data_IF_718613743643
#
_entry.id   IF_718613743643
#
_cell.length_a   1.000
_cell.length_b   1.000
_cell.length_c   1.000
_cell.angle_alpha   90.00
_cell.angle_beta   90.00
_cell.angle_gamma   90.00
#
_symmetry.space_group_name_H-M   'P 1'
#
loop_
_entity.id
_entity.type
_entity.pdbx_description
1 polymer ?
#
# COMPACT_ATOMS: atom_id res chain seq x y z
N UNK A 1 -41.44 17.19 -35.34
CA UNK A 1 -40.42 16.76 -35.32
C UNK A 1 -39.05 16.65 -34.89
N UNK A 2 -38.52 17.14 -33.60
CA UNK A 2 -38.18 15.90 -32.31
C UNK A 2 -36.89 15.24 -32.74
N UNK A 3 -35.98 15.57 -32.49
CA UNK A 3 -35.21 14.35 -31.96
C UNK A 3 -33.70 15.13 -32.72
N UNK A 4 -32.42 15.15 -31.27
CA UNK A 4 -31.59 14.58 -30.94
C UNK A 4 -30.56 15.13 -30.13
N UNK A 5 -31.25 15.65 -28.55
CA UNK A 5 -30.37 15.82 -27.46
C UNK A 5 -29.95 14.73 -27.13
N UNK A 6 -28.28 14.34 -26.84
CA UNK A 6 -27.90 13.34 -26.34
C UNK A 6 -27.10 13.82 -24.60
N UNK A 7 -28.17 14.39 -23.60
CA UNK A 7 -27.66 14.84 -22.40
C UNK A 7 -27.09 13.07 -21.86
N UNK A 8 -26.21 12.74 -21.47
CA UNK A 8 -25.79 11.62 -21.25
C UNK A 8 -24.52 12.39 -20.39
N UNK A 9 -25.39 12.46 -19.18
CA UNK A 9 -24.57 12.43 -17.26
C UNK A 9 -23.81 11.80 -17.33
N UNK A 10 -22.44 12.65 -16.63
CA UNK A 10 -21.54 12.25 -16.02
C UNK A 10 -21.33 13.01 -14.90
N UNK A 11 -22.29 12.76 -14.14
CA UNK A 11 -22.01 13.27 -12.75
C UNK A 11 -20.76 12.12 -12.14
N UNK A 12 -19.82 12.78 -11.71
CA UNK A 12 -19.09 12.36 -10.06
C UNK A 12 -17.70 12.95 -9.89
N UNK A 13 -18.04 14.31 -9.80
CA UNK A 13 -17.11 14.82 -8.81
C UNK A 13 -16.24 13.79 -7.83
N UNK A 14 -15.36 12.95 -8.65
CA UNK A 14 -14.88 12.47 -7.32
C UNK A 14 -13.50 12.98 -7.43
N UNK A 15 -12.58 13.68 -6.49
CA UNK A 15 -11.41 14.08 -6.73
C UNK A 15 -10.34 12.85 -7.35
N UNK A 16 -9.48 13.16 -7.83
CA UNK A 16 -8.70 11.74 -8.29
C UNK A 16 -7.70 11.45 -6.44
N UNK A 17 -8.19 10.36 -6.26
CA UNK A 17 -7.66 9.67 -4.85
C UNK A 17 -6.48 10.35 -4.91
N UNK A 18 -6.06 11.21 -3.88
CA UNK A 18 -4.59 11.22 -3.86
C UNK A 18 -3.86 9.92 -3.89
N UNK A 19 -3.22 10.05 -4.74
CA UNK A 19 -2.39 8.57 -5.08
C UNK A 19 -1.85 8.44 -3.51
N UNK A 20 -2.10 7.81 -2.97
CA UNK A 20 -1.34 7.63 -1.28
C UNK A 20 0.22 6.53 -2.45
N UNK A 21 1.35 7.01 -1.74
CA UNK A 21 2.55 6.37 -1.97
C UNK A 21 2.33 4.83 -1.75
N UNK A 22 1.64 4.25 -1.30
CA UNK A 22 1.15 3.03 -1.58
C UNK A 22 -0.20 2.31 -1.59
N UNK A 23 -0.77 1.78 -2.61
CA UNK A 23 -1.80 1.01 -2.16
C UNK A 23 -2.09 0.53 -1.01
N UNK A 24 -3.29 1.23 -0.21
CA UNK A 24 -3.45 0.58 1.10
C UNK A 24 -4.71 0.36 1.03
N UNK A 25 -5.31 -0.20 -0.07
CA UNK A 25 -6.77 -0.24 -0.43
C UNK A 25 -7.39 -2.28 0.27
N UNK A 26 -6.04 -2.68 0.39
CA UNK A 26 -6.59 -4.20 1.47
C UNK A 26 -6.51 -3.69 3.04
N UNK A 27 -6.71 -2.55 3.14
CA UNK A 27 -7.35 -1.83 4.89
C UNK A 27 -8.00 -1.36 4.78
N UNK A 28 -9.32 -1.94 5.07
CA UNK A 28 -10.48 -1.27 5.54
C UNK A 28 -10.58 -0.28 6.73
N UNK A 29 -9.89 -0.53 8.10
CA UNK A 29 -9.99 0.37 9.31
C UNK A 29 -9.22 1.58 8.92
N UNK A 30 -9.30 3.11 8.85
CA UNK A 30 -9.20 3.92 9.16
C UNK A 30 -7.85 3.99 9.96
N UNK A 31 -7.87 3.86 11.04
CA UNK A 31 -6.92 3.47 11.73
C UNK A 31 -5.69 3.02 11.52
N UNK A 32 -5.70 1.54 10.99
CA UNK A 32 -4.91 1.07 10.43
C UNK A 32 -4.49 2.25 9.03
N UNK A 33 -5.18 2.88 8.03
CA UNK A 33 -4.29 2.97 6.99
C UNK A 33 -2.99 4.61 7.80
N UNK A 34 -4.07 4.96 8.78
CA UNK A 34 -3.40 6.08 9.58
C UNK A 34 -2.18 5.44 10.02
N UNK A 35 -2.01 4.25 10.86
CA UNK A 35 -0.92 3.58 11.33
C UNK A 35 0.00 3.43 10.00
N UNK A 36 -0.13 2.69 9.05
CA UNK A 36 0.57 2.57 7.70
C UNK A 36 1.13 3.84 7.36
N UNK A 37 0.63 4.69 6.70
CA UNK A 37 0.98 5.88 6.63
C UNK A 37 2.27 6.22 7.73
N UNK A 38 2.02 6.40 8.75
CA UNK A 38 3.22 6.61 9.88
C UNK A 38 4.40 5.94 9.69
N UNK A 39 4.20 4.79 9.45
CA UNK A 39 5.64 3.80 9.85
C UNK A 39 6.09 3.86 8.27
N UNK A 40 4.98 4.24 7.56
CA UNK A 40 5.52 4.10 5.44
C UNK A 40 6.27 5.75 6.18
N UNK A 41 6.00 6.65 6.27
CA UNK A 41 6.58 8.05 6.64
C UNK A 41 8.10 7.97 7.27
N UNK A 42 7.65 7.33 8.19
CA UNK A 42 8.67 7.16 9.57
C UNK A 42 10.26 6.38 8.95
N UNK A 43 10.10 5.42 8.01
CA UNK A 43 10.71 4.51 7.47
C UNK A 43 11.52 5.85 6.11
N UNK A 44 10.56 5.84 5.19
CA UNK A 44 10.86 6.71 4.13
C UNK A 44 11.48 8.17 4.25
N UNK A 45 11.82 8.45 5.45
CA UNK A 45 11.98 9.82 5.82
C UNK A 45 13.53 9.34 6.80
N UNK A 46 13.55 8.24 6.87
CA UNK A 46 15.15 7.98 7.65
C UNK A 46 15.02 8.04 9.09
N UNK A 47 14.20 8.63 9.70
CA UNK A 47 13.83 9.03 10.93
C UNK A 47 13.74 7.31 11.64
N UNK A 48 13.40 6.13 11.17
CA UNK A 48 13.73 5.54 12.06
C UNK A 48 13.54 3.85 11.37
N UNK A 49 14.47 2.90 11.91
CA UNK A 49 14.79 1.86 10.54
C UNK A 49 13.36 0.97 11.05
N UNK A 50 13.47 0.28 9.47
CA UNK A 50 12.36 -0.98 9.62
C UNK A 50 12.51 -1.60 10.22
N UNK A 51 13.58 -2.37 10.91
CA UNK A 51 13.44 -3.35 12.14
C UNK A 51 12.54 -2.71 13.44
N UNK A 52 12.74 -1.48 13.37
CA UNK A 52 12.03 -0.79 14.94
C UNK A 52 10.35 -1.09 14.59
N UNK A 53 10.15 -1.40 13.25
CA UNK A 53 8.54 -2.16 13.35
C UNK A 53 8.56 -2.99 13.36
N UNK A 54 9.65 -4.32 13.38
CA UNK A 54 9.63 -6.01 13.17
C UNK A 54 9.82 -6.00 12.37
N UNK A 55 9.95 -5.24 11.03
CA UNK A 55 9.95 -5.61 9.71
C UNK A 55 11.64 -6.02 9.17
N UNK A 56 11.41 -7.03 8.56
CA UNK A 56 12.19 -8.09 7.82
C UNK A 56 12.88 -8.15 6.35
N UNK A 57 13.84 -8.10 5.89
CA UNK A 57 13.93 -8.48 4.91
C UNK A 57 13.38 -9.90 4.18
N UNK A 58 12.54 -10.08 3.33
CA UNK A 58 12.09 -11.72 2.25
C UNK A 58 13.72 -12.33 2.06
N UNK A 59 13.40 -13.69 2.21
CA UNK A 59 14.58 -14.42 1.86
C UNK A 59 14.54 -14.79 0.68
N UNK A 60 13.36 -14.50 0.27
CA UNK A 60 13.41 -14.98 -1.41
C UNK A 60 13.91 -13.98 -2.61
N UNK A 61 13.98 -12.48 -1.99
CA UNK A 61 14.22 -11.41 -2.01
C UNK A 61 14.35 -10.56 -1.34
N UNK A 62 15.88 -10.34 -1.51
CA UNK A 62 16.42 -9.13 -0.48
C UNK A 62 16.55 -8.06 -0.50
N UNK A 63 15.96 -7.97 -1.50
CA UNK A 63 15.69 -6.10 -1.75
C UNK A 63 14.32 -5.75 -1.44
N UNK A 64 13.85 -6.69 -0.98
CA UNK A 64 12.05 -6.39 -0.16
C UNK A 64 12.52 -6.29 1.02
N UNK A 65 11.53 -5.94 1.53
CA UNK A 65 11.65 -5.55 2.88
C UNK A 65 10.05 -5.74 3.54
N UNK A 66 9.53 -6.57 4.29
CA UNK A 66 8.35 -6.84 4.70
C UNK A 66 7.98 -6.33 6.34
N UNK A 67 7.19 -5.22 6.23
CA UNK A 67 7.19 -4.71 7.83
C UNK A 67 5.57 -5.36 7.94
N UNK A 68 5.06 -6.10 9.32
CA UNK A 68 4.17 -6.11 9.58
C UNK A 68 3.38 -4.85 10.39
N UNK A 69 2.13 -4.86 10.17
CA UNK A 69 1.37 -3.43 10.59
C UNK A 69 0.87 -3.96 11.58
N UNK A 70 0.04 -5.12 11.70
CA UNK A 70 -0.71 -5.83 12.46
C UNK A 70 -0.21 -7.67 12.36
N UNK A 71 -0.99 -8.73 12.99
CA UNK A 71 -1.41 -9.64 13.20
C UNK A 71 -1.18 -10.20 11.44
N UNK A 72 -2.63 -9.65 11.02
CA UNK A 72 -3.48 -9.83 9.23
C UNK A 72 -2.50 -8.76 7.99
N UNK A 73 -1.53 -8.09 8.41
CA UNK A 73 -1.36 -7.02 7.71
C UNK A 73 -0.31 -6.52 7.35
N UNK A 74 0.65 -6.71 6.64
CA UNK A 74 2.18 -6.12 5.81
C UNK A 74 2.12 -5.59 4.96
N UNK A 75 3.21 -4.62 5.04
CA UNK A 75 3.82 -3.20 4.15
C UNK A 75 4.62 -3.82 3.21
N UNK A 76 5.05 -3.83 2.28
CA UNK A 76 6.10 -3.99 1.70
C UNK A 76 7.02 -3.00 1.27
N UNK A 77 7.85 -2.76 1.41
CA UNK A 77 9.00 -1.33 0.72
C UNK A 77 10.06 -2.42 -0.40
N UNK A 78 10.61 -1.87 -1.30
CA UNK A 78 11.38 -2.14 -2.26
C UNK A 78 12.64 -1.01 -1.80
N UNK A 79 13.69 -1.87 -1.46
CA UNK A 79 15.30 -1.15 -1.45
C UNK A 79 15.91 -0.97 -2.53
N UNK A 80 15.77 0.51 -3.17
CA UNK A 80 16.55 0.92 -4.22
C UNK A 80 17.86 1.08 -4.46
N UNK A 81 18.45 0.89 -5.00
CA UNK A 81 20.27 1.07 -5.25
C UNK A 81 20.55 2.82 -4.74
N UNK A 82 20.86 2.38 -3.50
CA UNK A 82 21.41 4.05 -2.82
C UNK A 82 20.76 3.73 -1.28
N UNK A 83 20.25 2.85 -0.84
CA UNK A 83 19.53 2.68 0.35
C UNK A 83 18.32 3.44 0.85
N UNK A 84 17.96 3.50 -0.36
CA UNK A 84 16.41 4.40 0.01
C UNK A 84 15.38 2.99 -0.17
N UNK A 85 14.33 3.24 0.85
CA UNK A 85 13.37 2.15 0.99
C UNK A 85 11.74 2.70 0.07
N UNK A 86 11.67 2.41 -0.73
CA UNK A 86 10.42 2.93 -1.57
C UNK A 86 9.22 2.13 -1.18
N UNK A 87 7.98 2.43 -0.86
CA UNK A 87 7.22 2.13 -0.09
C UNK A 87 5.93 1.04 -1.23
N UNK A 88 5.71 -0.10 -1.72
CA UNK A 88 5.50 -0.81 -2.52
C UNK A 88 3.63 -0.68 -2.63
N UNK A 89 3.52 -1.80 -1.56
CA UNK A 89 1.97 -1.92 -1.12
C UNK A 89 1.52 -2.57 0.14
N UNK A 90 0.63 -2.78 0.54
CA UNK A 90 -0.08 -2.81 1.66
C UNK A 90 -0.64 -4.38 1.10
N UNK A 91 -0.70 -5.20 2.22
CA UNK A 91 -1.17 -6.88 1.56
C UNK A 91 -1.27 -7.23 3.02
N UNK A 92 -2.52 -7.78 3.07
CA UNK A 92 -3.34 -8.98 4.31
C UNK A 92 -2.11 -10.23 3.99
N UNK A 93 -2.24 -11.06 5.08
CA UNK A 93 -1.52 -12.27 5.19
C UNK A 93 -2.16 -13.29 4.03
N UNK A 94 -3.72 -13.23 4.14
CA UNK A 94 -4.46 -14.13 3.18
C UNK A 94 -4.14 -13.94 1.41
N UNK A 95 -3.86 -12.51 1.14
CA UNK A 95 -3.14 -12.22 -0.32
C UNK A 95 -2.35 -13.27 -0.94
N UNK A 96 -1.49 -13.14 0.55
CA UNK A 96 -0.05 -13.75 0.27
C UNK A 96 0.33 -15.37 -0.36
N UNK A 97 -0.70 -16.09 0.26
CA UNK A 97 -1.11 -17.31 0.67
C UNK A 97 -2.00 -17.99 -0.78
N UNK A 98 -3.15 -16.99 -0.92
CA UNK A 98 -3.98 -17.56 -2.12
C UNK A 98 -3.74 -17.53 -3.30
N UNK A 99 -2.54 -18.12 -3.61
CA UNK A 99 -1.58 -18.84 -4.97
C UNK A 99 -1.54 -20.35 -4.69
N UNK A 100 -2.45 -20.98 -3.95
CA UNK A 100 -2.44 -22.48 -4.63
C UNK A 100 -3.60 -22.40 -5.74
N UNK A 101 -3.29 -22.68 -6.64
CA UNK A 101 -4.07 -23.17 -8.02
C UNK A 101 -4.55 -24.45 -7.83
N UNK A 102 -6.09 -24.77 -7.58
CA UNK A 102 -6.46 -25.64 -7.52
C UNK A 102 -6.99 -26.21 -8.78
#
# INVERSE_FOLDING_TARGET
MEGAQIAREKRESAAPPVADPVDLSCIQSPAMMAKARRIIQAITSGKSPYTAFRGKRLTSNRSIISVPLNNDYRILFRELPGGEKKPIKACTHETYNTKKPK
#
